data_IF_868181981929
#
_entry.id   IF_868181981929
#
_cell.length_a   1.000
_cell.length_b   1.000
_cell.length_c   1.000
_cell.angle_alpha   90.00
_cell.angle_beta   90.00
_cell.angle_gamma   90.00
#
_symmetry.space_group_name_H-M   'P 1'
#
loop_
_entity.id
_entity.type
_entity.pdbx_description
1 polymer ?
#
# COMPACT_ATOMS: atom_id res chain seq x y z
N UNK A 1 26.55 23.28 35.75
CA UNK A 1 25.69 23.57 34.91
C UNK A 1 25.83 23.23 33.83
N UNK A 2 25.48 22.96 32.82
CA UNK A 2 25.49 22.24 31.32
C UNK A 2 25.44 23.38 30.38
N UNK A 3 26.46 23.98 29.82
CA UNK A 3 26.64 24.92 29.15
C UNK A 3 25.34 24.82 27.86
N UNK A 4 25.05 23.63 27.35
CA UNK A 4 24.01 23.38 26.16
C UNK A 4 22.93 23.42 26.78
N UNK A 5 22.55 23.94 27.73
CA UNK A 5 20.85 24.00 28.72
C UNK A 5 20.88 25.77 28.97
N UNK A 6 22.12 26.51 28.70
CA UNK A 6 22.27 28.47 28.73
C UNK A 6 21.77 28.61 27.33
N UNK A 7 21.65 27.73 25.97
CA UNK A 7 21.38 28.09 24.51
C UNK A 7 20.23 28.19 24.56
N UNK A 8 19.88 29.77 23.59
CA UNK A 8 18.58 29.82 22.68
C UNK A 8 18.55 28.63 22.15
N UNK A 9 17.12 28.20 22.05
CA UNK A 9 16.25 26.80 21.87
C UNK A 9 16.88 26.89 20.06
N UNK A 10 16.79 28.15 19.40
CA UNK A 10 17.06 28.02 18.15
C UNK A 10 18.40 27.47 17.58
N UNK A 11 19.73 27.55 18.58
CA UNK A 11 21.21 27.87 18.33
C UNK A 11 20.89 25.84 18.79
N UNK A 12 20.30 25.70 19.56
CA UNK A 12 20.24 23.86 20.59
C UNK A 12 19.56 23.63 18.88
N UNK A 13 18.61 24.35 18.38
CA UNK A 13 17.92 23.16 17.18
C UNK A 13 18.57 23.04 15.81
N UNK A 14 19.33 24.44 15.83
CA UNK A 14 20.22 23.70 14.42
C UNK A 14 21.54 23.22 14.76
N UNK A 15 21.76 22.77 16.15
CA UNK A 15 23.04 21.80 16.47
C UNK A 15 22.16 20.13 16.20
N UNK A 16 21.28 20.61 17.00
CA UNK A 16 20.19 19.15 16.35
C UNK A 16 20.14 18.50 15.45
N UNK A 17 19.96 19.41 13.92
CA UNK A 17 19.95 19.17 13.18
C UNK A 17 20.47 18.85 12.07
N UNK A 18 21.93 19.25 12.74
CA UNK A 18 23.36 18.85 12.26
C UNK A 18 23.17 17.30 12.75
N UNK A 19 23.41 17.48 13.97
CA UNK A 19 23.58 16.16 14.21
C UNK A 19 22.52 15.20 13.45
N UNK A 20 21.34 15.08 13.06
CA UNK A 20 19.93 14.85 12.03
C UNK A 20 20.42 14.03 11.12
N UNK A 21 21.15 15.25 10.25
CA UNK A 21 21.36 14.82 8.96
C UNK A 21 23.09 14.14 8.96
N UNK A 22 23.78 14.16 9.83
CA UNK A 22 24.87 13.57 10.12
C UNK A 22 24.61 12.25 10.61
N UNK A 23 23.84 11.87 10.50
CA UNK A 23 22.60 10.40 11.10
C UNK A 23 23.58 9.87 12.31
N UNK A 24 23.83 11.04 13.10
CA UNK A 24 24.71 10.75 14.58
C UNK A 24 23.48 10.37 15.44
N UNK A 25 22.98 9.69 15.33
CA UNK A 25 21.86 9.27 16.39
C UNK A 25 22.26 8.63 17.88
N UNK A 26 23.02 8.47 18.13
CA UNK A 26 23.94 8.11 19.65
C UNK A 26 24.06 9.03 20.08
N UNK A 27 24.64 10.38 19.35
CA UNK A 27 24.73 11.36 20.30
C UNK A 27 23.80 11.92 20.40
N UNK A 28 22.69 11.98 19.45
CA UNK A 28 21.25 12.59 19.75
C UNK A 28 20.26 11.45 20.81
N UNK A 29 20.88 10.67 20.77
CA UNK A 29 20.23 9.28 21.95
C UNK A 29 20.62 10.24 23.50
N UNK A 30 22.19 10.13 23.43
CA UNK A 30 22.65 10.90 24.85
C UNK A 30 22.36 11.82 25.37
N UNK A 31 22.27 13.17 24.09
CA UNK A 31 21.62 14.39 24.48
C UNK A 31 20.40 14.50 25.23
N UNK A 32 19.72 13.08 25.05
CA UNK A 32 17.89 12.85 25.82
C UNK A 32 18.41 12.96 27.57
N UNK A 33 19.77 12.04 27.65
CA UNK A 33 19.64 11.82 28.88
C UNK A 33 20.64 12.97 29.94
N UNK A 34 20.87 13.99 29.01
CA UNK A 34 21.37 15.20 29.78
C UNK A 34 20.63 16.29 30.63
N UNK A 35 19.93 16.92 29.63
CA UNK A 35 18.41 17.88 30.55
C UNK A 35 17.52 17.73 30.11
N UNK A 36 16.72 17.58 30.84
CA UNK A 36 14.89 17.81 30.80
C UNK A 36 14.62 18.81 29.32
N UNK A 37 15.25 20.16 29.52
CA UNK A 37 15.30 21.12 28.36
C UNK A 37 15.53 20.88 26.87
N UNK A 38 16.77 20.18 27.35
CA UNK A 38 17.38 19.42 25.82
C UNK A 38 16.81 18.67 25.27
N UNK A 39 15.89 17.42 26.35
CA UNK A 39 15.10 16.46 26.01
C UNK A 39 14.18 16.41 24.84
N UNK A 40 13.36 17.95 25.71
CA UNK A 40 12.08 18.19 25.22
C UNK A 40 12.48 19.30 23.68
N UNK A 41 13.46 19.58 23.39
CA UNK A 41 13.84 19.94 21.88
C UNK A 41 14.29 18.97 21.14
N UNK A 42 15.46 17.60 21.58
CA UNK A 42 15.62 16.67 21.11
C UNK A 42 14.39 15.62 20.20
N UNK A 43 13.40 15.18 21.32
CA UNK A 43 12.44 14.43 20.92
C UNK A 43 11.53 14.56 19.44
N UNK A 44 11.10 16.02 19.04
CA UNK A 44 10.65 16.14 17.96
C UNK A 44 11.63 15.44 17.08
N UNK A 45 12.52 16.07 16.93
CA UNK A 45 13.57 15.75 15.67
C UNK A 45 13.86 14.03 15.87
N UNK A 46 14.18 13.31 16.92
CA UNK A 46 14.69 12.07 16.87
C UNK A 46 13.17 10.84 16.59
N UNK A 47 11.61 11.97 16.77
CA UNK A 47 10.59 10.75 16.71
C UNK A 47 9.73 11.77 15.59
N UNK A 48 10.97 12.38 14.50
CA UNK A 48 10.39 12.86 12.92
C UNK A 48 9.74 11.75 12.42
N UNK A 49 10.84 10.81 12.41
CA UNK A 49 10.64 9.43 11.68
C UNK A 49 10.96 8.31 13.05
N UNK A 50 9.87 7.84 13.64
CA UNK A 50 10.18 6.52 14.82
C UNK A 50 10.75 5.12 14.24
N UNK A 51 10.74 5.26 12.57
CA UNK A 51 11.02 4.38 11.77
C UNK A 51 12.30 4.34 11.59
N UNK A 52 12.72 5.27 11.94
CA UNK A 52 14.45 5.21 11.20
C UNK A 52 15.12 4.15 11.72
N UNK A 53 15.99 2.86 10.70
CA UNK A 53 16.84 2.30 10.55
C UNK A 53 17.85 2.22 11.81
N UNK A 54 18.20 3.11 11.84
CA UNK A 54 19.29 3.35 13.18
C UNK A 54 18.95 3.53 14.61
N UNK A 55 17.58 3.35 14.66
CA UNK A 55 17.14 3.38 16.17
C UNK A 55 16.91 1.73 16.39
N UNK A 56 17.05 0.81 15.16
CA UNK A 56 16.61 -0.10 15.44
C UNK A 56 18.01 -1.65 15.07
N UNK A 57 18.94 -0.76 14.48
CA UNK A 57 20.35 -1.55 13.88
C UNK A 57 20.44 -2.01 15.84
N UNK A 58 19.76 -3.14 15.93
CA UNK A 58 20.06 -3.42 17.14
C UNK A 58 22.34 -3.85 17.37
N UNK A 59 22.95 -3.81 17.88
CA UNK A 59 24.53 -4.52 17.79
C UNK A 59 24.22 -6.17 17.52
N UNK A 60 23.88 -5.88 16.82
CA UNK A 60 24.02 -8.05 16.54
C UNK A 60 25.24 -8.20 16.08
N UNK A 61 25.90 -8.38 17.64
CA UNK A 61 27.53 -8.78 17.57
C UNK A 61 26.81 -10.33 16.68
N UNK A 62 27.53 -10.58 15.60
CA UNK A 62 27.39 -11.65 15.08
C UNK A 62 27.04 -13.52 15.21
N UNK A 63 26.72 -13.31 16.37
CA UNK A 63 26.52 -14.55 17.11
C UNK A 63 25.48 -14.99 17.50
N UNK A 64 24.51 -15.14 16.71
CA UNK A 64 22.92 -15.66 17.49
C UNK A 64 21.86 -16.08 16.12
N UNK A 65 21.61 -17.67 16.01
CA UNK A 65 21.04 -17.89 15.12
C UNK A 65 18.96 -18.00 15.94
N UNK A 66 18.58 -16.94 16.83
CA UNK A 66 17.99 -16.99 17.61
C UNK A 66 17.26 -15.27 16.85
N UNK A 67 16.05 -15.50 16.00
CA UNK A 67 15.65 -14.06 15.56
C UNK A 67 14.53 -13.76 16.63
N UNK A 68 15.09 -12.67 17.44
CA UNK A 68 14.66 -11.70 18.32
C UNK A 68 13.55 -11.10 17.96
N UNK A 69 12.45 -10.70 17.98
CA UNK A 69 11.39 -9.68 17.11
C UNK A 69 12.22 -8.57 17.45
N UNK A 70 12.57 -7.83 15.86
CA UNK A 70 13.40 -6.67 15.59
C UNK A 70 12.35 -5.90 16.45
N UNK A 71 13.35 -4.91 16.98
CA UNK A 71 13.20 -3.48 17.64
C UNK A 71 11.56 -2.92 17.17
N UNK A 72 11.82 -2.78 15.54
CA UNK A 72 10.19 -2.23 15.52
C UNK A 72 9.28 -2.39 15.56
N UNK A 73 9.33 -3.98 15.99
CA UNK A 73 8.09 -4.81 16.54
C UNK A 73 7.76 -4.13 18.11
N UNK A 74 8.77 -3.98 18.84
CA UNK A 74 8.68 -3.27 20.33
C UNK A 74 8.19 -1.85 20.02
N UNK A 75 8.57 -0.97 19.63
CA UNK A 75 8.32 -0.16 18.96
C UNK A 75 6.78 0.20 18.95
N UNK A 76 6.40 -0.32 17.75
CA UNK A 76 5.07 -0.58 17.21
C UNK A 76 4.08 -0.87 18.23
N UNK A 77 4.37 -2.00 19.02
CA UNK A 77 3.71 -2.54 20.37
C UNK A 77 3.43 -1.10 20.85
N UNK A 78 4.59 -0.80 21.33
CA UNK A 78 4.89 0.15 22.05
C UNK A 78 3.75 1.61 21.82
N UNK A 79 4.04 2.11 20.79
CA UNK A 79 2.71 3.00 20.52
C UNK A 79 1.18 2.38 20.29
N UNK A 80 0.99 1.52 20.01
CA UNK A 80 0.07 0.67 19.58
C UNK A 80 -0.90 0.39 21.23
N UNK A 81 0.38 0.20 22.34
CA UNK A 81 -0.27 -0.27 23.86
C UNK A 81 -0.66 1.15 24.18
N UNK A 82 -0.14 2.25 23.79
CA UNK A 82 -0.87 3.93 24.61
C UNK A 82 -2.21 4.15 23.41
N UNK A 83 -2.70 3.40 22.78
CA UNK A 83 -4.00 4.05 21.99
C UNK A 83 -5.63 3.22 22.53
N UNK A 84 -6.13 4.26 23.28
CA UNK A 84 -6.97 3.68 24.15
C UNK A 84 -7.71 2.24 23.29
N UNK A 85 -8.41 0.96 24.10
CA UNK A 85 -8.22 -0.46 23.56
C UNK A 85 -10.28 0.24 22.69
N UNK A 86 -10.32 0.58 23.28
CA UNK A 86 -12.12 0.69 22.29
C UNK A 86 -11.95 1.66 20.72
N UNK A 87 -10.85 2.11 20.40
CA UNK A 87 -10.62 2.74 18.97
C UNK A 87 -9.39 1.43 18.33
N UNK A 88 -8.81 0.43 19.06
CA UNK A 88 -8.34 -0.68 18.50
C UNK A 88 -8.56 -1.24 17.94
N UNK A 89 -9.01 -1.94 16.67
CA UNK A 89 -9.69 -2.96 16.47
C UNK A 89 -9.35 -4.38 16.98
N UNK A 90 -9.97 -5.37 17.13
CA UNK A 90 -9.93 -6.91 17.85
C UNK A 90 -8.51 -7.51 17.25
N UNK A 91 -8.52 -7.79 15.63
CA UNK A 91 -7.46 -8.25 15.49
C UNK A 91 -6.30 -7.77 15.48
N UNK A 92 -5.97 -6.51 15.46
CA UNK A 92 -4.53 -6.03 16.11
C UNK A 92 -4.67 -5.68 17.33
N UNK A 93 -5.52 -5.94 18.57
CA UNK A 93 -5.54 -6.10 19.48
C UNK A 93 -4.28 -8.07 19.47
N UNK A 94 -5.42 -8.97 18.66
CA UNK A 94 -4.59 -10.01 18.75
C UNK A 94 -2.88 -10.00 18.00
N UNK A 95 -2.82 -9.13 16.95
CA UNK A 95 -1.25 -9.25 16.67
C UNK A 95 -0.47 -8.51 17.53
N UNK A 96 -0.78 -7.73 18.51
CA UNK A 96 0.24 -7.57 19.57
C UNK A 96 0.36 -8.25 20.42
N UNK A 97 -0.45 -9.68 21.13
CA UNK A 97 -0.14 -9.93 22.01
C UNK A 97 1.35 -10.73 22.03
N UNK A 98 2.37 -10.46 22.52
CA UNK A 98 3.55 -11.02 22.89
C UNK A 98 3.52 -12.31 22.45
N UNK A 99 4.29 -13.44 21.57
CA UNK A 99 4.60 -14.82 21.43
C UNK A 99 4.63 -14.89 23.00
N UNK A 100 3.30 -15.58 23.42
CA UNK A 100 3.38 -16.46 24.80
C UNK A 100 4.37 -17.83 24.16
N UNK A 101 5.49 -17.66 24.72
CA UNK A 101 6.59 -18.51 24.64
C UNK A 101 6.07 -19.93 25.72
N UNK A 102 5.36 -19.89 26.37
CA UNK A 102 4.55 -20.65 26.63
C UNK A 102 3.20 -21.21 26.38
N UNK A 103 3.38 -21.78 24.91
CA UNK A 103 1.93 -22.61 24.55
C UNK A 103 1.99 -24.06 25.22
N UNK A 104 1.45 -24.01 26.47
CA UNK A 104 0.49 -25.25 26.56
C UNK A 104 -0.59 -25.51 25.68
N UNK A 105 -0.77 -26.75 24.83
CA UNK A 105 -1.76 -26.73 24.39
C UNK A 105 -3.22 -26.99 24.06
N UNK A 106 -3.82 -25.39 24.23
CA UNK A 106 -5.11 -25.43 23.99
C UNK A 106 -5.70 -24.88 23.37
N UNK A 107 -6.12 -25.48 21.87
CA UNK A 107 -7.26 -25.43 20.99
C UNK A 107 -7.78 -23.82 20.40
N UNK A 108 -6.35 -23.11 19.93
CA UNK A 108 -6.64 -22.56 18.86
C UNK A 108 -7.43 -22.21 17.96
N UNK A 109 -8.21 -22.56 17.42
CA UNK A 109 -8.55 -22.99 16.09
C UNK A 109 -9.22 -21.80 15.40
N UNK A 110 -7.98 -21.66 14.37
CA UNK A 110 -8.65 -20.82 13.18
C UNK A 110 -8.67 -19.73 12.86
N UNK A 111 -7.37 -18.95 12.99
CA UNK A 111 -7.20 -17.62 12.95
C UNK A 111 -6.68 -17.64 11.36
N UNK A 112 -6.14 -18.46 10.91
CA UNK A 112 -5.22 -18.17 9.15
C UNK A 112 -6.28 -17.19 8.34
N UNK A 113 -5.99 -16.52 8.22
CA UNK A 113 -6.88 -15.69 7.15
C UNK A 113 -6.57 -16.69 5.28
N UNK A 114 -5.24 -16.81 5.33
CA UNK A 114 -5.23 -17.86 4.06
C UNK A 114 -5.99 -19.07 4.10
N UNK A 115 -5.71 -19.86 2.75
CA UNK A 115 -6.84 -20.88 2.28
C UNK A 115 -6.02 -22.11 3.00
N UNK A 116 -6.46 -23.52 3.35
CA UNK A 116 -5.60 -24.38 3.57
C UNK A 116 -4.79 -25.16 2.95
N UNK A 117 -3.32 -24.75 3.28
CA UNK A 117 -2.34 -25.61 2.10
C UNK A 117 -1.50 -24.23 1.33
N UNK A 118 -1.86 -22.78 1.56
CA UNK A 118 -1.46 -21.75 1.12
C UNK A 118 -0.03 -21.24 1.85
N UNK A 119 -0.29 -21.25 3.26
CA UNK A 119 1.05 -20.96 3.78
C UNK A 119 2.09 -22.20 3.95
N UNK A 120 1.78 -23.95 3.43
CA UNK A 120 2.78 -24.37 3.41
C UNK A 120 3.56 -23.59 1.79
N UNK A 121 3.05 -23.05 1.34
CA UNK A 121 3.58 -22.71 -0.31
C UNK A 121 4.85 -22.31 0.08
N UNK A 122 5.29 -21.17 1.08
CA UNK A 122 6.19 -20.16 1.30
C UNK A 122 6.93 -21.01 2.73
N UNK A 123 8.15 -20.83 1.89
CA UNK A 123 9.30 -20.95 2.64
C UNK A 123 9.29 -20.66 3.86
N UNK A 124 9.22 -19.05 4.16
CA UNK A 124 9.03 -18.50 5.63
C UNK A 124 7.96 -17.89 5.87
N UNK A 125 7.01 -18.75 6.08
CA UNK A 125 5.51 -18.48 6.72
C UNK A 125 5.18 -17.29 8.02
N UNK A 126 6.70 -16.86 8.66
CA UNK A 126 6.39 -16.11 9.72
C UNK A 126 6.75 -14.47 8.90
N UNK A 127 7.13 -14.96 7.84
CA UNK A 127 7.54 -13.18 6.89
C UNK A 127 6.07 -13.56 6.25
N UNK A 128 5.50 -14.11 5.47
CA UNK A 128 4.13 -14.28 5.24
C UNK A 128 2.83 -13.53 6.09
N UNK A 129 3.02 -14.26 7.01
CA UNK A 129 1.71 -13.68 8.04
C UNK A 129 2.13 -12.31 8.48
N UNK A 130 3.37 -11.92 9.16
CA UNK A 130 3.69 -10.80 9.05
C UNK A 130 3.68 -9.34 8.56
N UNK A 131 4.12 -9.85 6.60
CA UNK A 131 3.49 -9.20 5.75
C UNK A 131 2.11 -8.91 5.68
N UNK A 132 1.34 -9.91 5.51
CA UNK A 132 0.05 -9.89 5.59
C UNK A 132 -0.84 -8.99 6.82
N UNK A 133 -0.02 -9.41 7.79
CA UNK A 133 -0.70 -8.34 8.99
C UNK A 133 -0.28 -7.12 8.80
N UNK A 134 0.86 -6.50 8.25
CA UNK A 134 1.42 -5.16 8.11
C UNK A 134 0.23 -4.77 7.37
N UNK A 135 -0.04 -5.04 6.15
CA UNK A 135 -0.90 -4.47 4.87
C UNK A 135 -1.86 -4.75 5.60
N UNK A 136 -2.60 -5.22 6.15
CA UNK A 136 -3.77 -5.08 7.20
C UNK A 136 -4.36 -4.12 7.94
N UNK A 137 -2.87 -3.65 8.83
CA UNK A 137 -2.71 -2.94 9.65
C UNK A 137 -3.23 -1.67 9.11
N UNK A 138 -1.97 -1.34 7.89
CA UNK A 138 -1.87 -0.23 7.53
C UNK A 138 -3.03 0.34 6.82
N UNK A 139 -4.23 -0.92 6.24
CA UNK A 139 -5.59 -0.33 5.54
C UNK A 139 -6.42 -0.29 6.36
N UNK A 140 -6.38 -0.75 7.64
CA UNK A 140 -7.44 -0.59 8.55
C UNK A 140 -6.89 1.17 9.31
N UNK A 141 -5.58 1.65 9.14
CA UNK A 141 -5.35 3.12 9.88
C UNK A 141 -5.79 3.73 8.63
N UNK A 142 -5.36 3.35 7.16
CA UNK A 142 -6.28 4.47 6.44
C UNK A 142 -7.45 4.65 6.05
N UNK A 143 -7.75 3.34 6.24
CA UNK A 143 -9.61 3.65 6.34
C UNK A 143 -10.35 4.55 7.77
N UNK A 144 -9.57 3.86 8.99
CA UNK A 144 -10.52 4.81 9.95
C UNK A 144 -9.76 6.56 9.79
N UNK A 145 -8.55 6.94 9.30
CA UNK A 145 -8.70 8.32 9.14
C UNK A 145 -9.59 8.74 7.77
N UNK A 146 -9.30 7.82 7.15
CA UNK A 146 -10.57 8.98 5.72
C UNK A 146 -12.04 8.55 6.14
N UNK A 147 -12.09 7.48 6.88
CA UNK A 147 -13.73 7.16 7.11
C UNK A 147 -14.77 8.57 7.42
N UNK A 148 -13.99 9.08 8.73
CA UNK A 148 -14.43 10.43 9.00
C UNK A 148 -14.66 11.64 7.97
N UNK A 149 -13.85 11.26 6.76
CA UNK A 149 -13.80 13.02 5.94
C UNK A 149 -14.17 12.31 4.51
N UNK A 150 -14.73 11.19 4.30
CA UNK A 150 -15.11 10.76 2.98
C UNK A 150 -15.70 11.88 2.11
N UNK A 151 -16.96 12.56 2.60
CA UNK A 151 -17.38 13.72 2.16
C UNK A 151 -16.50 14.57 1.10
N UNK A 152 -15.24 14.80 1.81
CA UNK A 152 -14.27 16.22 1.89
C UNK A 152 -13.00 15.73 0.93
N UNK A 153 -13.01 14.27 0.73
CA UNK A 153 -12.21 13.59 0.14
C UNK A 153 -12.25 14.04 -1.63
N UNK A 154 -11.08 14.80 -1.99
CA UNK A 154 -11.16 14.73 -3.54
C UNK A 154 -10.23 13.77 -4.39
N UNK A 155 -9.10 12.66 -3.58
CA UNK A 155 -9.14 11.56 -3.78
C UNK A 155 -8.81 10.50 -3.17
N UNK A 156 -8.91 9.41 -3.58
CA UNK A 156 -9.04 8.20 -2.63
C UNK A 156 -8.33 6.83 -3.63
N UNK A 157 -7.52 6.73 -2.78
CA UNK A 157 -7.16 5.28 -3.36
C UNK A 157 -7.31 4.03 -2.49
N UNK A 158 -8.25 3.16 -2.93
CA UNK A 158 -8.67 1.57 -2.75
C UNK A 158 -7.05 0.61 -2.81
N UNK A 159 -6.97 0.33 -1.31
CA UNK A 159 -5.66 -0.24 -1.60
C UNK A 159 -5.84 -1.69 -1.00
N UNK A 160 -6.88 -2.15 -1.56
CA UNK A 160 -6.76 -3.34 -0.98
C UNK A 160 -8.01 -4.20 -1.99
N UNK A 161 -8.07 -4.45 -3.03
CA UNK A 161 -9.61 -5.05 -3.34
C UNK A 161 -10.81 -5.79 -2.20
N UNK A 162 -9.92 -6.87 -1.78
CA UNK A 162 -10.40 -7.86 -0.75
C UNK A 162 -12.04 -6.67 -0.01
N UNK A 163 -11.50 -5.87 0.67
CA UNK A 163 -12.55 -4.72 1.55
C UNK A 163 -13.40 -3.63 0.10
N UNK A 164 -13.51 -4.25 -1.07
CA UNK A 164 -14.10 -3.44 -1.61
C UNK A 164 -15.84 -3.16 -1.38
N UNK A 165 -16.28 -4.11 -0.78
CA UNK A 165 -17.90 -4.35 -0.27
C UNK A 165 -17.62 -3.37 0.92
N UNK A 166 -16.64 -3.23 1.74
CA UNK A 166 -16.96 -1.62 2.94
C UNK A 166 -16.89 -0.93 2.03
N UNK A 167 -16.15 -0.10 0.67
CA UNK A 167 -16.27 0.66 0.21
C UNK A 167 -17.64 0.98 -0.40
N UNK A 168 -18.14 -0.22 -1.05
CA UNK A 168 -19.43 -0.03 -1.70
C UNK A 168 -20.02 0.49 -0.57
N UNK A 169 -20.34 0.22 0.47
CA UNK A 169 -21.33 0.58 1.58
C UNK A 169 -21.38 1.85 2.06
N UNK A 170 -20.14 2.72 1.91
CA UNK A 170 -20.50 3.90 2.03
C UNK A 170 -20.24 4.95 0.61
N UNK A 171 -20.39 4.53 -0.22
CA UNK A 171 -20.04 4.52 -1.56
C UNK A 171 -20.97 6.12 -2.28
N UNK A 172 -22.11 6.26 -1.31
CA UNK A 172 -22.77 7.34 -1.48
C UNK A 172 -22.00 8.55 -0.70
N UNK A 173 -21.17 8.48 0.04
CA UNK A 173 -20.38 9.64 0.94
C UNK A 173 -19.49 10.19 0.30
N UNK A 174 -19.10 10.06 -1.41
CA UNK A 174 -17.63 10.17 -1.97
C UNK A 174 -17.85 11.05 -2.68
N UNK A 175 -18.70 12.38 -2.16
CA UNK A 175 -19.82 13.62 -3.23
C UNK A 175 -18.87 13.94 -3.58
N UNK A 176 -17.55 14.44 -2.93
CA UNK A 176 -16.32 15.27 -3.47
C UNK A 176 -15.35 14.70 -4.73
N UNK A 177 -15.25 13.03 -4.52
CA UNK A 177 -14.37 12.38 -5.08
C UNK A 177 -14.45 12.23 -7.07
N UNK A 178 -12.85 13.04 -6.40
CA UNK A 178 -12.74 13.55 -8.42
C UNK A 178 -11.85 12.22 -8.88
N UNK A 179 -10.80 11.86 -8.12
CA UNK A 179 -9.99 10.52 -8.07
C UNK A 179 -10.44 9.38 -7.42
N UNK A 180 -10.26 8.44 -8.07
CA UNK A 180 -10.40 6.97 -7.49
C UNK A 180 -8.96 5.85 -7.56
N UNK A 181 -7.79 5.73 -6.82
CA UNK A 181 -7.26 4.67 -7.24
C UNK A 181 -7.40 3.34 -6.77
N UNK A 182 -6.99 2.50 -7.49
CA UNK A 182 -7.09 1.05 -6.89
C UNK A 182 -5.26 0.90 -6.97
N UNK A 183 -4.80 0.88 -5.53
CA UNK A 183 -3.60 -0.22 -5.40
C UNK A 183 -3.75 -1.61 -5.41
N UNK A 184 -3.23 -2.43 -6.41
CA UNK A 184 -3.44 -3.82 -6.13
C UNK A 184 -1.72 -4.41 -5.31
N UNK A 185 -1.79 -4.49 -4.29
CA UNK A 185 -0.93 -5.38 -3.51
C UNK A 185 0.09 -6.55 -4.02
N UNK A 186 0.94 -5.97 -4.82
CA UNK A 186 1.95 -7.12 -5.61
C UNK A 186 1.83 -8.52 -4.55
N UNK A 187 1.88 -8.57 -3.36
CA UNK A 187 1.58 -9.60 -2.39
C UNK A 187 0.81 -10.94 -2.45
N UNK A 188 -0.02 -10.32 -3.46
CA UNK A 188 -0.89 -11.48 -4.09
C UNK A 188 -1.03 -11.25 -5.54
N UNK A 189 0.16 -11.13 -5.88
CA UNK A 189 0.65 -11.45 -7.50
C UNK A 189 1.29 -13.36 -7.41
N UNK A 190 0.84 -14.04 -7.52
CA UNK A 190 1.23 -15.33 -7.65
C UNK A 190 2.91 -15.61 -7.78
N UNK A 191 3.75 -15.67 -6.31
CA UNK A 191 4.85 -15.58 -6.84
C UNK A 191 5.83 -16.81 -8.03
N UNK A 192 4.59 -17.82 -8.44
CA UNK A 192 5.01 -18.61 -9.76
C UNK A 192 4.25 -17.69 -10.73
N UNK A 193 3.91 -16.63 -11.11
CA UNK A 193 3.86 -16.15 -12.20
C UNK A 193 5.30 -15.43 -12.53
N UNK A 194 6.12 -15.49 -11.95
CA UNK A 194 7.38 -14.52 -12.46
C UNK A 194 8.30 -15.86 -13.82
N UNK A 195 7.73 -15.00 -15.07
CA UNK A 195 8.90 -15.13 -16.34
C UNK A 195 9.26 -16.76 -16.22
N UNK A 196 8.29 -18.08 -16.94
CA UNK A 196 8.72 -19.12 -17.02
C UNK A 196 9.61 -18.69 -18.43
N UNK A 197 9.60 -17.84 -19.17
CA UNK A 197 10.46 -17.73 -20.57
C UNK A 197 11.68 -17.16 -19.98
N UNK A 198 12.21 -16.99 -18.92
CA UNK A 198 13.59 -17.02 -18.83
C UNK A 198 14.74 -18.01 -18.49
N UNK A 199 14.26 -19.36 -18.17
CA UNK A 199 15.32 -20.54 -18.25
C UNK A 199 14.25 -21.45 -19.17
N UNK A 200 14.01 -20.72 -20.19
CA UNK A 200 13.96 -21.71 -21.74
C UNK A 200 15.11 -22.13 -22.23
N UNK A 201 16.03 -23.17 -21.62
CA UNK A 201 16.70 -23.73 -22.73
C UNK A 201 17.94 -24.13 -21.44
N UNK A 202 17.69 -25.30 -20.68
CA UNK A 202 18.73 -25.81 -19.93
C UNK A 202 18.58 -27.28 -19.56
N UNK A 203 17.19 -27.33 -19.58
CA UNK A 203 17.20 -28.96 -18.92
C UNK A 203 16.32 -30.15 -19.78
N UNK A 204 16.57 -30.01 -21.12
CA UNK A 204 16.50 -31.03 -22.40
C UNK A 204 16.69 -32.72 -22.38
N UNK A 205 17.71 -32.69 -21.13
CA UNK A 205 17.81 -34.20 -20.75
C UNK A 205 17.32 -35.19 -19.58
N UNK A 206 16.35 -34.86 -19.25
CA UNK A 206 15.67 -35.87 -17.87
C UNK A 206 14.87 -36.27 -18.15
N UNK A 207 14.15 -37.47 -19.25
CA UNK A 207 13.06 -38.25 -19.71
C UNK A 207 12.48 -39.03 -18.72
N UNK A 208 12.10 -38.25 -17.39
CA UNK A 208 11.24 -38.59 -16.69
C UNK A 208 9.71 -37.95 -16.83
N UNK A 209 9.01 -38.78 -17.55
CA UNK A 209 7.31 -39.10 -17.26
C UNK A 209 6.60 -38.96 -15.97
N UNK A 210 6.86 -37.46 -15.44
CA UNK A 210 5.80 -37.62 -14.43
C UNK A 210 4.95 -36.30 -14.31
N UNK A 211 3.75 -36.61 -14.33
CA UNK A 211 2.40 -36.36 -14.57
C UNK A 211 2.42 -34.84 -13.87
N UNK A 212 3.29 -33.88 -13.38
CA UNK A 212 2.56 -32.92 -12.99
C UNK A 212 1.87 -31.58 -13.55
N UNK A 213 1.69 -32.08 -14.90
CA UNK A 213 1.39 -30.80 -15.67
C UNK A 213 0.13 -30.82 -15.18
N UNK A 214 -0.97 -31.57 -14.89
CA UNK A 214 -2.49 -31.12 -14.26
C UNK A 214 -2.51 -30.73 -12.92
N UNK A 215 -1.86 -30.31 -11.92
CA UNK A 215 -2.04 -30.03 -10.73
C UNK A 215 -2.10 -28.05 -11.14
N UNK A 216 -1.01 -27.81 -11.98
CA UNK A 216 -0.62 -26.58 -12.00
C UNK A 216 -1.21 -25.68 -13.30
N UNK A 217 -2.40 -26.63 -13.97
CA UNK A 217 -3.53 -25.69 -14.74
C UNK A 217 -4.85 -25.33 -13.89
N UNK A 218 -4.63 -25.99 -13.15
CA UNK A 218 -5.65 -25.45 -11.51
C UNK A 218 -5.91 -24.39 -11.03
N UNK A 219 -4.47 -24.36 -10.83
CA UNK A 219 -4.11 -23.33 -9.63
C UNK A 219 -4.19 -21.97 -10.64
N UNK A 220 -3.50 -22.49 -11.79
CA UNK A 220 -3.30 -20.87 -12.87
C UNK A 220 -4.76 -20.52 -13.71
N UNK A 221 -5.74 -21.49 -12.99
CA UNK A 221 -7.65 -21.46 -14.00
C UNK A 221 -7.83 -20.72 -12.41
N UNK A 222 -7.75 -20.86 -11.70
CA UNK A 222 -8.26 -20.11 -10.38
C UNK A 222 -7.42 -19.07 -9.86
N UNK A 223 -6.34 -18.90 -10.13
CA UNK A 223 -5.84 -17.02 -10.16
C UNK A 223 -6.62 -16.43 -11.18
N UNK A 224 -6.31 -16.73 -12.58
CA UNK A 224 -7.17 -16.23 -13.51
C UNK A 224 -8.48 -15.90 -13.36
N UNK A 225 -9.21 -16.53 -12.88
CA UNK A 225 -10.41 -16.45 -12.37
C UNK A 225 -10.82 -15.56 -11.18
N UNK A 226 -9.91 -15.53 -9.55
CA UNK A 226 -9.68 -14.55 -8.98
C UNK A 226 -9.45 -13.18 -9.53
N UNK A 227 -8.56 -13.03 -10.26
CA UNK A 227 -8.43 -11.90 -11.03
C UNK A 227 -9.25 -10.82 -11.86
N UNK A 228 -10.38 -11.80 -12.56
CA UNK A 228 -11.15 -11.19 -13.59
C UNK A 228 -12.54 -11.12 -12.62
N UNK A 229 -12.73 -11.61 -11.07
CA UNK A 229 -13.52 -11.13 -10.31
C UNK A 229 -13.38 -10.24 -9.73
N UNK A 230 -12.08 -9.42 -8.93
CA UNK A 230 -11.56 -8.57 -8.67
C UNK A 230 -11.64 -7.36 -9.46
N UNK A 231 -11.35 -7.96 -10.78
CA UNK A 231 -11.60 -6.41 -12.12
C UNK A 231 -12.93 -6.25 -12.08
N UNK A 232 -13.93 -6.81 -12.33
CA UNK A 232 -15.66 -7.05 -12.35
C UNK A 232 -16.00 -6.39 -11.19
N UNK A 233 -15.18 -6.27 -10.10
CA UNK A 233 -15.94 -5.82 -8.75
C UNK A 233 -15.34 -4.18 -8.79
N UNK A 234 -14.17 -4.07 -9.36
CA UNK A 234 -13.81 -2.60 -9.58
C UNK A 234 -14.46 -2.11 -10.30
N UNK A 235 -14.97 -2.97 -11.77
CA UNK A 235 -15.99 -2.35 -12.90
C UNK A 235 -16.86 -1.94 -12.12
N UNK A 236 -17.54 -2.49 -11.28
CA UNK A 236 -19.15 -2.26 -10.39
C UNK A 236 -19.13 -1.00 -9.73
N UNK A 237 -17.99 -1.29 -9.18
CA UNK A 237 -17.53 0.16 -8.17
C UNK A 237 -17.21 1.39 -8.90
N UNK A 238 -16.43 1.21 -9.93
CA UNK A 238 -16.42 2.50 -10.72
C UNK A 238 -18.24 2.96 -11.51
N UNK A 239 -18.75 1.57 -11.94
CA UNK A 239 -19.73 1.75 -12.85
C UNK A 239 -20.76 2.98 -11.76
N UNK A 240 -20.92 2.54 -10.53
CA UNK A 240 -21.27 3.40 -9.58
C UNK A 240 -21.15 4.81 -9.47
N UNK A 241 -19.76 5.15 -9.94
CA UNK A 241 -19.57 6.40 -9.73
C UNK A 241 -19.09 7.02 -10.70
N UNK A 242 -20.09 7.99 -11.98
CA UNK A 242 -19.88 8.82 -13.09
C UNK A 242 -18.77 9.63 -12.52
N UNK A 243 -17.74 9.21 -14.02
CA UNK A 243 -16.07 9.59 -14.06
C UNK A 243 -16.61 11.25 -14.08
N UNK A 244 -16.16 11.74 -13.17
CA UNK A 244 -15.97 13.43 -13.46
C UNK A 244 -14.73 13.79 -14.42
N UNK A 245 -13.46 12.48 -14.26
CA UNK A 245 -12.05 13.07 -14.34
C UNK A 245 -11.73 11.90 -15.45
N UNK A 246 -10.94 11.80 -16.24
CA UNK A 246 -10.57 11.06 -17.06
C UNK A 246 -8.63 11.25 -17.56
N UNK A 247 -7.98 10.54 -17.00
CA UNK A 247 -6.53 10.92 -17.25
C UNK A 247 -5.55 9.13 -16.95
N UNK A 248 -4.26 8.86 -16.83
CA UNK A 248 -3.97 8.04 -16.74
C UNK A 248 -4.45 6.93 -15.62
N UNK A 249 -4.54 7.22 -14.81
CA UNK A 249 -5.43 6.37 -13.28
C UNK A 249 -6.41 5.50 -13.88
N UNK A 250 -7.50 6.03 -14.88
CA UNK A 250 -8.34 5.34 -15.52
C UNK A 250 -8.87 5.41 -17.03
N UNK A 251 -7.66 5.46 -17.76
CA UNK A 251 -7.88 5.24 -19.35
C UNK A 251 -7.60 4.01 -19.89
N UNK A 252 -7.13 2.87 -19.00
CA UNK A 252 -6.92 1.86 -19.33
C UNK A 252 -8.23 1.74 -19.28
N UNK A 253 -9.07 1.86 -17.79
CA UNK A 253 -9.99 1.37 -18.10
C UNK A 253 -11.53 1.66 -18.92
N UNK A 254 -11.46 3.14 -19.12
CA UNK A 254 -11.98 3.54 -21.00
C UNK A 254 -11.62 2.94 -21.72
N UNK A 255 -10.87 2.48 -21.85
CA UNK A 255 -9.98 1.28 -23.34
C UNK A 255 -10.81 0.48 -23.12
N UNK A 256 -11.12 -0.65 -22.28
CA UNK A 256 -11.74 -1.47 -21.97
C UNK A 256 -13.07 -1.84 -22.86
N UNK A 257 -13.84 -0.23 -22.44
CA UNK A 257 -15.29 0.02 -22.60
C UNK A 257 -15.55 1.14 -23.10
N UNK A 258 -15.32 1.51 -24.65
CA UNK A 258 -14.84 3.11 -24.89
C UNK A 258 -16.37 3.66 -24.88
N UNK A 259 -17.24 2.60 -26.01
CA UNK A 259 -18.98 2.54 -25.73
C UNK A 259 -19.71 2.77 -25.13
N UNK A 260 -19.44 2.19 -23.83
CA UNK A 260 -20.45 1.71 -22.62
C UNK A 260 -20.24 2.86 -21.44
N UNK A 261 -18.92 3.21 -21.25
CA UNK A 261 -18.76 4.01 -20.36
C UNK A 261 -19.51 5.75 -20.56
N UNK A 262 -20.42 5.90 -19.12
CA UNK A 262 -20.52 6.81 -19.47
C UNK A 262 -19.72 8.34 -19.16
N UNK A 263 -19.56 9.51 -20.27
CA UNK A 263 -18.79 10.44 -20.49
C UNK A 263 -19.61 11.56 -20.28
N UNK A 264 -20.67 11.51 -19.90
CA UNK A 264 -21.59 12.91 -19.97
C UNK A 264 -21.20 13.96 -18.89
N UNK A 265 -20.72 13.28 -17.72
CA UNK A 265 -20.11 13.68 -16.39
C UNK A 265 -19.08 14.08 -16.20
N UNK A 266 -17.87 13.88 -17.59
CA UNK A 266 -16.59 13.92 -17.56
C UNK A 266 -16.13 15.40 -17.66
N UNK A 267 -15.66 16.05 -16.53
CA UNK A 267 -14.94 17.38 -16.40
C UNK A 267 -14.16 18.02 -16.77
N UNK A 268 -13.42 16.74 -16.56
CA UNK A 268 -11.51 17.63 -16.86
C UNK A 268 -10.78 15.87 -17.62
N UNK A 269 -9.70 16.60 -19.00
CA UNK A 269 -9.45 15.80 -19.54
C UNK A 269 -7.83 15.77 -18.98
N UNK A 270 -6.93 14.77 -18.62
CA UNK A 270 -5.46 15.21 -18.68
C UNK A 270 -4.60 14.15 -19.50
N UNK A 271 -3.92 14.58 -19.98
CA UNK A 271 -3.36 13.24 -21.39
C UNK A 271 -1.67 13.04 -20.98
N UNK A 272 -1.31 13.86 -19.76
CA UNK A 272 0.13 13.59 -19.24
C UNK A 272 -0.35 11.90 -18.66
N UNK A 273 1.12 11.64 -19.26
CA UNK A 273 1.30 9.97 -18.53
C UNK A 273 0.07 9.25 -19.26
N UNK A 274 -0.38 9.30 -20.49
CA UNK A 274 -1.15 8.16 -20.97
C UNK A 274 -0.21 7.69 -22.24
N UNK A 275 -0.60 6.70 -22.77
CA UNK A 275 0.26 6.33 -23.88
C UNK A 275 -0.25 6.65 -25.14
N UNK A 276 0.81 6.04 -25.65
CA UNK A 276 1.06 7.20 -27.17
C UNK A 276 -0.54 7.05 -28.41
N UNK A 277 -1.09 5.92 -28.04
CA UNK A 277 -2.41 5.28 -28.54
C UNK A 277 -3.68 5.72 -27.94
N UNK A 278 -3.40 6.94 -27.27
CA UNK A 278 -4.50 8.23 -26.52
C UNK A 278 -4.65 9.19 -27.87
N UNK A 279 -3.58 9.59 -28.59
CA UNK A 279 -3.86 10.25 -29.53
C UNK A 279 -4.78 9.72 -31.08
N UNK A 280 -4.74 8.42 -31.10
CA UNK A 280 -5.15 8.12 -32.01
C UNK A 280 -6.66 8.02 -31.74
N UNK A 281 -7.01 7.65 -30.51
CA UNK A 281 -8.60 7.19 -29.84
C UNK A 281 -9.24 8.68 -29.83
N UNK A 282 -8.83 9.91 -28.93
CA UNK A 282 -9.13 10.56 -28.47
C UNK A 282 -9.22 11.53 -29.72
N UNK A 283 -8.32 11.83 -31.04
CA UNK A 283 -8.24 13.00 -32.28
C UNK A 283 -8.88 11.88 -33.15
N UNK A 284 -8.83 10.99 -33.53
CA UNK A 284 -9.47 10.41 -34.42
C UNK A 284 -11.08 10.04 -34.39
N UNK A 285 -11.52 10.38 -33.32
CA UNK A 285 -12.78 9.49 -32.84
C UNK A 285 -13.75 10.94 -31.73
N UNK A 286 -13.82 11.73 -32.69
CA UNK A 286 -14.73 13.10 -32.29
C UNK A 286 -15.92 12.74 -31.32
N UNK A 287 -16.55 11.33 -31.58
CA UNK A 287 -17.66 10.96 -30.72
C UNK A 287 -17.48 10.94 -29.41
N UNK A 288 -15.74 10.78 -28.81
CA UNK A 288 -15.36 10.34 -27.42
C UNK A 288 -15.93 11.44 -26.74
N UNK A 289 -15.12 13.25 -27.33
CA UNK A 289 -15.23 14.50 -26.85
C UNK A 289 -17.06 15.12 -27.03
N UNK A 290 -17.58 14.31 -27.87
CA UNK A 290 -18.97 14.68 -28.04
C UNK A 290 -19.59 14.41 -26.71
N UNK A 291 -19.09 13.20 -26.37
CA UNK A 291 -20.10 12.41 -24.89
C UNK A 291 -19.39 12.94 -23.63
N UNK A 292 -18.55 13.73 -23.65
CA UNK A 292 -18.42 14.43 -22.82
C UNK A 292 -18.54 16.32 -22.36
N UNK A 293 -20.32 15.74 -22.20
CA UNK A 293 -21.00 17.24 -22.03
C UNK A 293 -20.77 17.67 -20.82
N UNK A 294 -19.97 18.04 -20.22
CA UNK A 294 -19.86 18.52 -18.45
C UNK A 294 -18.52 18.98 -18.62
N UNK A 295 -17.45 18.73 -19.64
CA UNK A 295 -15.98 19.18 -19.76
C UNK A 295 -15.70 20.39 -20.27
N UNK A 296 -14.80 20.94 -18.91
CA UNK A 296 -14.19 21.89 -18.70
C UNK A 296 -13.28 22.39 -18.60
N UNK A 297 -12.16 21.19 -19.02
CA UNK A 297 -10.57 21.48 -18.78
C UNK A 297 -10.38 19.96 -19.60
N UNK A 298 -9.64 20.55 -20.83
CA UNK A 298 -8.88 19.68 -21.35
C UNK A 298 -7.18 20.04 -21.76
N UNK A 299 -6.33 19.07 -21.24
CA UNK A 299 -4.80 19.40 -21.20
C UNK A 299 -3.89 18.23 -22.16
N UNK A 300 -3.31 18.68 -23.10
CA UNK A 300 -3.37 17.71 -23.98
C UNK A 300 -1.52 18.52 -24.29
N UNK A 301 -0.61 17.29 -23.18
CA UNK A 301 0.89 17.36 -23.29
C UNK A 301 2.03 17.22 -24.52
N UNK A 302 1.31 16.63 -25.43
CA UNK A 302 1.91 16.32 -26.80
C UNK A 302 0.86 16.58 -27.79
N UNK A 303 1.08 17.60 -28.43
CA UNK A 303 0.74 18.37 -29.94
C UNK A 303 1.57 18.20 -30.95
N UNK A 304 1.80 17.15 -31.60
CA UNK A 304 2.28 17.26 -33.22
C UNK A 304 1.64 18.12 -33.66
N UNK A 305 2.05 18.97 -34.85
CA UNK A 305 1.11 20.29 -35.61
C UNK A 305 0.04 19.35 -36.41
N UNK A 306 -0.53 19.98 -35.94
CA UNK A 306 -2.28 19.87 -36.73
C UNK A 306 -3.23 18.64 -36.57
N UNK A 307 -3.01 18.14 -35.71
CA UNK A 307 -3.81 17.64 -34.62
C UNK A 307 -5.14 17.91 -34.45
N UNK A 308 -5.70 18.74 -34.36
CA UNK A 308 -6.69 20.03 -34.50
C UNK A 308 -6.99 20.83 -35.98
N UNK A 309 -7.71 19.96 -37.12
CA UNK A 309 -8.14 19.93 -38.29
C UNK A 309 -9.58 19.56 -38.15
#
# INVERSE_FOLDING_TARGET
>A
MDLLSLLPVECLGRILHILDKEDCLSELARLLTMDKYIASVTLPILYNDPYQSAFHQDQQGKNSYGTKPGSYGKLTRTLLSRLSVGIIPKFLVLALIPDATDYSSTTTAQSNPFAPGYVSCFEDKYRTLRDYFKITIVLEIYWCLANPILEQLQSFTILHIRNIERYHKVVGRFKNLERLGFAISETFEDPFDGDDDIFGEIDSIIDDEFDSETESELDRKASKQRRDEVIRDQMRFVKEHVPTYLGWFNWLHFLAYPLSTDLMHVQRIISYGLSESWNDIFCSNQSVLQRCRALKHLEISNTHAGIFK
#
